data_IF_149237669313
#
_entry.id   IF_149237669313
#
_cell.length_a   1.000
_cell.length_b   1.000
_cell.length_c   1.000
_cell.angle_alpha   90.00
_cell.angle_beta   90.00
_cell.angle_gamma   90.00
#
_symmetry.space_group_name_H-M   'P 1'
#
loop_
_entity.id
_entity.type
_entity.pdbx_description
1 polymer ?
#
# COMPACT_ATOMS: atom_id res chain seq x y z
N UNK A 1 5.49 7.74 21.99
CA UNK A 1 4.20 8.23 21.76
C UNK A 1 4.43 9.05 20.61
N UNK A 2 3.93 9.21 19.31
CA UNK A 2 3.91 10.67 18.25
C UNK A 2 2.73 11.47 18.74
N UNK A 3 3.29 12.20 18.13
CA UNK A 3 2.12 13.67 18.18
C UNK A 3 0.86 13.49 17.69
N UNK A 4 0.87 12.99 16.31
CA UNK A 4 -0.13 11.67 15.51
C UNK A 4 -1.09 11.36 16.50
N UNK A 5 -0.70 10.40 17.71
CA UNK A 5 -1.48 9.75 18.87
C UNK A 5 -2.13 9.92 19.10
N UNK A 6 -1.27 11.17 20.33
CA UNK A 6 -1.50 11.34 21.30
C UNK A 6 -2.95 12.67 20.86
N UNK A 7 -2.94 13.36 19.23
CA UNK A 7 -3.90 13.78 18.87
C UNK A 7 -5.11 13.02 18.59
N UNK A 8 -4.71 12.12 18.04
CA UNK A 8 -6.04 10.89 18.14
C UNK A 8 -7.07 10.64 19.04
N UNK A 9 -6.26 10.88 20.39
CA UNK A 9 -7.46 11.02 21.64
C UNK A 9 -7.32 12.40 21.99
N UNK A 10 -6.64 13.10 21.97
CA UNK A 10 -6.96 14.62 22.71
C UNK A 10 -7.17 15.66 21.75
N UNK A 11 -7.42 16.63 22.02
CA UNK A 11 -7.68 18.17 21.23
C UNK A 11 -6.43 18.91 20.94
N UNK A 12 -5.68 18.39 21.91
CA UNK A 12 -4.17 19.47 22.07
C UNK A 12 -3.12 18.34 22.49
N UNK A 13 -2.04 18.87 22.07
CA UNK A 13 -0.97 18.38 22.67
C UNK A 13 0.46 19.58 22.46
N UNK A 14 1.46 18.99 23.77
CA UNK A 14 2.71 20.12 23.31
C UNK A 14 3.94 19.42 23.10
N UNK A 15 4.39 20.81 21.91
CA UNK A 15 5.57 20.32 21.37
C UNK A 15 6.42 20.89 21.99
N UNK A 16 7.37 20.50 22.90
CA UNK A 16 8.63 20.57 23.60
C UNK A 16 9.96 19.60 22.94
N UNK A 17 11.02 20.43 22.20
CA UNK A 17 12.11 20.26 21.33
C UNK A 17 12.89 21.01 22.00
N UNK A 18 14.13 20.71 23.33
CA UNK A 18 14.96 21.41 24.12
C UNK A 18 16.06 21.74 22.96
N UNK A 19 16.80 22.22 23.53
CA UNK A 19 18.24 22.69 22.77
C UNK A 19 18.82 22.56 21.32
N UNK A 20 17.40 23.32 20.45
CA UNK A 20 17.86 22.86 19.29
C UNK A 20 18.63 23.84 18.07
N UNK A 21 19.15 25.14 19.08
CA UNK A 21 20.40 25.58 18.76
C UNK A 21 21.02 26.32 19.74
N UNK A 22 21.81 27.19 19.54
CA UNK A 22 22.46 28.02 21.11
C UNK A 22 22.88 29.36 20.25
N UNK A 23 22.77 30.34 20.65
CA UNK A 23 23.06 31.60 20.36
C UNK A 23 23.98 32.89 21.60
N UNK A 24 24.20 33.58 21.25
CA UNK A 24 25.07 34.02 22.21
C UNK A 24 24.15 34.50 23.47
N UNK A 25 22.52 34.76 23.32
CA UNK A 25 22.03 34.46 24.27
C UNK A 25 21.17 33.37 25.10
N UNK A 26 22.38 32.44 25.19
CA UNK A 26 22.01 30.86 25.35
C UNK A 26 20.98 29.38 24.80
N UNK A 27 20.96 28.49 25.27
CA UNK A 27 20.41 27.88 24.05
C UNK A 27 18.46 28.17 23.89
N UNK A 28 18.34 27.65 22.50
CA UNK A 28 17.45 28.07 22.37
C UNK A 28 16.34 26.62 21.77
N UNK A 29 14.92 26.29 22.83
CA UNK A 29 13.98 25.55 22.74
C UNK A 29 13.04 25.68 21.81
N UNK A 30 12.16 24.92 21.60
CA UNK A 30 10.71 24.97 20.49
C UNK A 30 10.11 24.35 21.68
N UNK A 31 8.87 25.28 22.32
CA UNK A 31 7.83 24.79 22.62
C UNK A 31 6.10 25.39 22.13
N UNK A 32 5.51 24.94 21.26
CA UNK A 32 4.39 25.22 20.73
C UNK A 32 3.51 24.28 21.18
N UNK A 33 2.33 24.87 21.04
CA UNK A 33 1.10 24.12 21.15
C UNK A 33 0.63 23.29 19.51
N UNK A 34 -0.05 22.14 19.31
CA UNK A 34 -0.17 21.80 18.12
C UNK A 34 -1.71 21.25 18.55
N UNK A 35 -2.99 21.73 18.08
CA UNK A 35 -4.31 21.38 18.06
C UNK A 35 -4.86 20.07 17.19
N UNK A 36 -5.89 19.41 17.22
CA UNK A 36 -6.15 18.27 16.65
C UNK A 36 -6.53 19.05 14.64
N UNK A 37 -7.69 20.11 15.04
CA UNK A 37 -8.10 20.90 13.96
C UNK A 37 -6.81 21.76 13.21
N UNK A 38 -5.94 21.84 13.96
CA UNK A 38 -4.13 22.43 13.39
C UNK A 38 -3.65 21.32 12.44
N UNK A 39 -3.40 19.82 12.81
CA UNK A 39 -2.78 18.68 12.49
C UNK A 39 -3.77 18.32 11.12
N UNK A 40 -5.30 17.85 11.13
CA UNK A 40 -6.22 17.68 10.12
C UNK A 40 -6.06 18.63 9.00
N UNK A 41 -5.95 20.22 9.23
CA UNK A 41 -5.63 21.01 8.13
C UNK A 41 -4.29 20.85 7.71
N UNK A 42 -3.20 20.44 8.38
CA UNK A 42 -2.12 20.75 7.40
C UNK A 42 -1.81 19.11 7.29
N UNK A 43 -2.69 18.11 6.56
CA UNK A 43 -2.20 16.77 6.12
C UNK A 43 -3.60 16.91 5.21
N UNK A 44 -4.93 17.53 4.86
CA UNK A 44 -6.17 17.45 4.44
C UNK A 44 -6.08 16.76 3.11
N UNK A 45 -4.95 17.44 2.26
CA UNK A 45 -5.06 17.33 0.80
C UNK A 45 -4.64 15.54 1.20
N UNK A 46 -3.70 15.33 1.76
CA UNK A 46 -3.33 13.55 2.02
C UNK A 46 -4.57 12.80 2.42
N UNK A 47 -5.14 13.53 3.20
CA UNK A 47 -6.61 12.36 3.34
C UNK A 47 -7.27 12.45 1.87
N UNK A 48 -7.61 13.78 1.30
CA UNK A 48 -8.28 13.53 0.21
C UNK A 48 -7.71 12.55 -0.84
N UNK A 49 -6.09 12.80 -1.15
CA UNK A 49 -5.99 11.46 -2.38
C UNK A 49 -5.85 10.04 -1.83
N UNK A 50 -6.45 9.56 -0.75
CA UNK A 50 -6.96 8.40 -0.58
C UNK A 50 -7.99 8.14 -0.86
N UNK A 51 -9.31 8.79 -1.47
CA UNK A 51 -10.67 8.55 -1.65
C UNK A 51 -10.29 7.86 -3.09
N UNK A 52 -9.84 8.67 -4.20
CA UNK A 52 -9.68 7.60 -5.61
C UNK A 52 -9.23 6.73 -5.97
N UNK A 53 -8.20 5.90 -5.18
CA UNK A 53 -8.13 4.52 -4.79
C UNK A 53 -8.94 3.72 -4.04
N UNK A 54 -10.15 4.19 -3.66
CA UNK A 54 -11.15 3.48 -2.89
C UNK A 54 -12.13 3.58 -4.34
N UNK A 55 -12.41 4.38 -5.22
CA UNK A 55 -13.50 4.79 -5.96
C UNK A 55 -12.86 3.57 -7.11
N UNK A 56 -11.75 3.89 -7.69
CA UNK A 56 -10.78 3.14 -8.50
C UNK A 56 -11.68 1.09 -8.23
N UNK A 57 -11.13 0.90 -7.06
CA UNK A 57 -11.57 -0.44 -6.29
C UNK A 57 -12.91 -0.97 -6.52
N UNK A 58 -13.58 -0.09 -6.52
CA UNK A 58 -15.30 0.00 -6.15
C UNK A 58 -15.89 -0.44 -7.74
N UNK A 59 -15.22 0.86 -8.77
CA UNK A 59 -15.31 0.52 -10.11
C UNK A 59 -14.10 -1.08 -10.87
N UNK A 60 -13.34 -1.30 -10.31
CA UNK A 60 -12.69 -2.84 -10.96
C UNK A 60 -13.87 -3.70 -10.54
N UNK A 61 -13.91 -3.19 -8.97
CA UNK A 61 -14.81 -4.52 -8.68
C UNK A 61 -16.30 -4.67 -8.96
N UNK A 62 -16.72 -3.84 -10.07
CA UNK A 62 -18.19 -3.27 -10.30
C UNK A 62 -19.22 -3.28 -9.55
N UNK A 63 -18.88 -2.65 -8.16
CA UNK A 63 -19.83 -2.78 -6.93
C UNK A 63 -19.57 -1.48 -6.67
N UNK A 64 -20.69 -1.40 -5.86
CA UNK A 64 -20.95 0.11 -4.99
C UNK A 64 -20.13 -0.02 -3.59
N UNK A 65 -20.59 1.75 -3.24
CA UNK A 65 -20.18 1.76 -1.43
C UNK A 65 -21.10 1.00 -0.85
N UNK A 66 -22.77 1.32 -1.08
CA UNK A 66 -23.34 0.37 -0.36
C UNK A 66 -23.26 -1.10 -0.46
N UNK A 67 -22.44 -1.47 -1.47
CA UNK A 67 -22.41 -3.62 -1.13
C UNK A 67 -21.54 -3.45 -0.35
N UNK A 68 -20.71 -2.77 -0.12
CA UNK A 68 -19.61 -3.22 1.14
C UNK A 68 -20.53 -3.77 2.52
N UNK A 69 -20.01 -4.64 2.76
CA UNK A 69 -20.62 -5.32 4.16
C UNK A 69 -19.69 -4.70 5.50
N UNK A 70 -18.48 -4.72 5.37
CA UNK A 70 -17.95 -4.49 6.21
C UNK A 70 -16.28 -3.28 6.07
N UNK A 71 -15.97 -2.58 6.58
CA UNK A 71 -14.99 -2.14 6.67
C UNK A 71 -13.92 -1.90 7.68
N UNK A 72 -12.88 -2.49 7.46
CA UNK A 72 -11.93 -2.69 8.12
C UNK A 72 -10.45 -1.68 7.94
N UNK A 73 -10.13 -1.26 9.00
CA UNK A 73 -9.30 0.49 9.34
C UNK A 73 -8.07 -0.75 9.47
N UNK A 74 -6.94 -0.61 8.45
CA UNK A 74 -5.80 -0.81 8.77
C UNK A 74 -4.71 -0.18 8.68
N UNK A 75 -3.91 -0.03 9.76
CA UNK A 75 -2.40 1.04 9.73
C UNK A 75 -2.68 2.03 10.94
N UNK A 76 -1.54 2.46 11.63
CA UNK A 76 -1.56 3.52 12.53
C UNK A 76 -2.08 4.51 12.47
N UNK A 77 -2.07 5.19 10.94
CA UNK A 77 -2.65 5.99 10.58
C UNK A 77 -4.09 6.62 10.41
N UNK A 78 -5.14 5.38 10.96
CA UNK A 78 -6.55 4.97 10.65
C UNK A 78 -7.04 5.61 12.01
N UNK A 79 -5.96 5.60 13.18
CA UNK A 79 -6.67 5.46 14.14
C UNK A 79 -7.10 7.65 13.99
N UNK A 80 -6.57 8.37 12.95
CA UNK A 80 -6.96 9.69 13.06
C UNK A 80 -8.43 9.92 12.89
N UNK A 81 -8.82 11.13 14.11
CA UNK A 81 -10.78 11.18 13.93
C UNK A 81 -11.13 11.10 12.63
N UNK A 82 -10.36 12.35 11.67
CA UNK A 82 -10.52 13.29 10.60
C UNK A 82 -10.46 11.68 9.67
N UNK A 83 -9.97 10.46 9.53
CA UNK A 83 -9.81 9.84 8.61
C UNK A 83 -11.01 8.96 8.76
N UNK A 84 -11.54 8.38 9.62
CA UNK A 84 -12.51 7.61 10.29
C UNK A 84 -13.75 8.16 9.87
N UNK A 85 -13.76 9.84 10.02
CA UNK A 85 -14.93 10.47 9.19
C UNK A 85 -15.18 10.52 7.85
N UNK A 86 -13.67 10.76 7.51
CA UNK A 86 -13.76 10.64 5.16
C UNK A 86 -14.36 9.49 5.25
N UNK A 87 -14.09 8.21 5.97
CA UNK A 87 -14.13 6.83 5.23
C UNK A 87 -15.69 6.57 5.80
N UNK A 88 -16.43 6.78 6.81
CA UNK A 88 -17.55 6.86 7.06
C UNK A 88 -18.36 7.59 5.80
N UNK A 89 -18.26 8.83 6.02
CA UNK A 89 -18.84 9.93 4.80
C UNK A 89 -19.04 8.95 3.51
N UNK A 90 -17.55 8.38 3.32
CA UNK A 90 -17.41 7.78 1.36
C UNK A 90 -18.60 6.57 1.11
N UNK A 91 -17.97 5.96 2.22
CA UNK A 91 -18.84 4.49 1.98
C UNK A 91 -20.50 4.40 3.26
N UNK A 92 -20.74 5.26 3.69
CA UNK A 92 -22.39 5.53 4.33
C UNK A 92 -22.54 4.88 5.76
N UNK A 93 -21.18 3.84 5.91
CA UNK A 93 -21.04 3.26 7.48
C UNK A 93 -19.68 3.41 8.01
N UNK A 94 -20.00 3.07 9.54
CA UNK A 94 -18.71 2.93 10.46
C UNK A 94 -17.96 2.15 10.37
N UNK A 95 -16.73 2.16 10.38
CA UNK A 95 -15.79 1.23 10.21
C UNK A 95 -15.55 0.09 11.23
N UNK A 96 -15.23 -0.81 10.82
CA UNK A 96 -15.50 -1.89 12.37
C UNK A 96 -13.77 -0.92 13.05
N UNK A 97 -14.00 -1.17 14.25
CA UNK A 97 -13.34 -1.29 15.49
C UNK A 97 -12.99 -2.55 16.21
N UNK A 98 -13.52 -3.60 15.79
CA UNK A 98 -13.00 -4.95 16.82
C UNK A 98 -11.66 -5.27 16.77
N UNK A 99 -10.96 -5.05 15.71
CA UNK A 99 -9.45 -5.49 15.38
C UNK A 99 -8.63 -4.24 15.80
N UNK A 100 -7.27 -4.69 16.25
CA UNK A 100 -6.13 -3.76 15.96
C UNK A 100 -5.48 -3.18 14.74
N UNK A 101 -6.02 -2.12 14.54
CA UNK A 101 -5.28 -1.45 13.00
C UNK A 101 -3.34 -1.52 12.97
N UNK A 102 -3.38 -1.82 14.20
CA UNK A 102 -1.38 -2.05 13.88
C UNK A 102 -1.17 -3.72 13.67
N UNK A 103 -2.01 -3.99 14.24
CA UNK A 103 -1.57 -5.85 14.92
C UNK A 103 -2.44 -6.74 13.36
N UNK A 104 -3.46 -6.28 13.16
CA UNK A 104 -4.26 -6.82 11.92
C UNK A 104 -3.48 -7.64 11.07
N UNK A 105 -2.49 -6.75 10.23
CA UNK A 105 -1.80 -7.29 9.07
C UNK A 105 -1.06 -8.44 9.54
N UNK A 106 -0.50 -8.69 10.91
CA UNK A 106 0.24 -9.80 11.13
C UNK A 106 -0.65 -10.80 11.82
N UNK A 107 -1.60 -10.48 11.99
CA UNK A 107 -2.64 -11.70 12.26
C UNK A 107 -3.29 -12.36 10.85
N UNK A 108 -3.14 -11.17 10.06
CA UNK A 108 -4.13 -11.83 8.78
C UNK A 108 -2.87 -12.83 8.04
N UNK A 109 -1.03 -12.48 8.18
CA UNK A 109 -0.14 -13.51 7.83
C UNK A 109 -0.26 -14.65 8.37
N UNK A 110 -0.53 -14.31 9.77
CA UNK A 110 -0.13 -15.93 10.79
C UNK A 110 -1.53 -16.56 10.02
N UNK A 111 -2.84 -16.03 9.83
CA UNK A 111 -3.50 -16.92 9.32
C UNK A 111 -3.31 -17.81 7.80
N UNK A 112 -3.09 -16.28 6.95
CA UNK A 112 -2.84 -17.00 5.50
C UNK A 112 -1.73 -18.28 5.59
N UNK A 113 -0.35 -17.86 6.65
CA UNK A 113 0.52 -19.08 6.75
C UNK A 113 -0.10 -20.50 7.72
N UNK A 114 -1.37 -20.35 8.48
CA UNK A 114 -2.15 -21.37 8.56
C UNK A 114 -2.61 -22.41 7.23
N UNK A 115 -3.03 -21.54 6.60
CA UNK A 115 -3.76 -22.34 5.43
C UNK A 115 -3.20 -22.27 4.66
N UNK A 116 -1.78 -22.26 4.25
CA UNK A 116 -1.21 -22.41 3.14
C UNK A 116 -0.40 -23.79 3.80
N UNK A 117 -0.12 -24.44 5.36
CA UNK A 117 0.42 -25.10 6.22
C UNK A 117 -0.85 -26.54 6.19
N UNK A 118 -2.42 -26.07 5.67
CA UNK A 118 -3.01 -26.67 5.83
C UNK A 118 -3.65 -27.29 7.92
N UNK A 119 -3.32 -25.77 8.34
CA UNK A 119 -3.85 -26.18 9.74
C UNK A 119 -5.31 -25.23 9.72
N UNK A 120 -5.47 -24.31 9.04
CA UNK A 120 -6.67 -24.18 8.95
C UNK A 120 -7.33 -24.16 7.45
N UNK A 121 -8.53 -24.55 7.91
CA UNK A 121 -9.71 -25.09 6.49
C UNK A 121 -10.67 -24.40 6.25
N UNK A 122 -11.27 -24.17 7.45
CA UNK A 122 -12.53 -23.02 7.55
C UNK A 122 -12.42 -21.70 6.40
N UNK A 123 -11.07 -20.99 5.97
CA UNK A 123 -10.97 -19.82 5.69
C UNK A 123 -10.18 -20.11 4.09
N UNK A 124 -11.08 -19.52 3.04
CA UNK A 124 -10.65 -19.62 1.89
C UNK A 124 -10.11 -17.98 1.19
N UNK A 125 -9.08 -17.49 1.00
CA UNK A 125 -8.68 -16.50 0.56
C UNK A 125 -8.29 -16.84 -0.81
N UNK A 126 -8.91 -16.25 -1.79
CA UNK A 126 -8.15 -15.73 -3.20
C UNK A 126 -7.93 -14.48 -4.03
N UNK A 127 -6.64 -14.23 -3.42
CA UNK A 127 -5.91 -13.14 -3.85
C UNK A 127 -5.96 -12.67 -5.01
N UNK A 128 -5.37 -11.67 -5.65
CA UNK A 128 -5.53 -11.00 -6.77
C UNK A 128 -3.66 -10.27 -7.29
N UNK A 129 -3.66 -10.06 -8.71
CA UNK A 129 -2.61 -9.30 -8.91
C UNK A 129 -3.39 -7.88 -9.24
N UNK A 130 -2.66 -6.84 -8.09
CA UNK A 130 -3.29 -5.69 -8.21
C UNK A 130 -3.03 -5.07 -9.49
N UNK A 131 -2.26 -5.49 -10.18
CA UNK A 131 -1.58 -4.68 -11.63
C UNK A 131 -0.81 -5.51 -12.22
N UNK A 132 -1.06 -5.71 -13.82
CA UNK A 132 -0.59 -5.88 -14.66
C UNK A 132 0.73 -6.06 -14.53
N UNK A 133 1.44 -7.57 -14.66
CA UNK A 133 2.59 -7.61 -14.59
C UNK A 133 3.42 -8.62 -16.38
N UNK A 134 4.40 -7.85 -16.75
CA UNK A 134 4.68 -8.23 -17.58
C UNK A 134 6.72 -7.82 -18.00
N UNK A 135 7.18 -7.79 -19.14
CA UNK A 135 8.50 -7.69 -19.70
C UNK A 135 8.47 -6.98 -20.21
N UNK A 136 9.87 -6.33 -20.28
CA UNK A 136 10.42 -5.41 -21.50
C UNK A 136 11.14 -6.39 -22.60
N UNK A 137 10.31 -5.35 -23.68
CA UNK A 137 10.75 -6.68 -24.78
C UNK A 137 11.75 -5.67 -25.94
N UNK A 138 12.01 -5.45 -26.36
CA UNK A 138 13.16 -4.92 -27.73
C UNK A 138 12.34 -3.61 -28.10
N UNK A 139 12.90 -2.50 -28.02
CA UNK A 139 12.70 -0.79 -28.11
C UNK A 139 11.88 -0.56 -26.88
N UNK A 140 11.83 -1.15 -25.72
CA UNK A 140 11.16 -0.40 -24.13
C UNK A 140 9.45 -1.21 -24.61
N UNK A 141 9.03 -1.92 -24.86
CA UNK A 141 7.56 -2.55 -25.52
C UNK A 141 7.43 -2.70 -24.10
N UNK A 142 6.50 -2.60 -23.45
CA UNK A 142 5.88 -3.47 -22.02
C UNK A 142 5.12 -4.85 -22.77
N UNK A 143 5.56 -5.81 -22.49
CA UNK A 143 4.44 -7.12 -23.24
C UNK A 143 4.03 -7.44 -21.95
N UNK A 144 2.55 -7.12 -21.35
CA UNK A 144 1.98 -7.97 -20.79
C UNK A 144 1.62 -9.27 -20.73
N UNK A 145 2.15 -10.53 -20.01
CA UNK A 145 1.96 -11.65 -19.04
C UNK A 145 0.93 -12.03 -18.40
N UNK A 146 0.73 -11.25 -17.39
CA UNK A 146 -0.66 -11.73 -16.41
C UNK A 146 -1.32 -9.96 -16.06
N UNK A 147 -2.46 -10.13 -16.56
CA UNK A 147 -3.49 -8.92 -16.46
C UNK A 147 -3.81 -8.46 -14.96
N UNK A 148 -3.69 -7.26 -14.57
CA UNK A 148 -4.29 -7.28 -13.29
C UNK A 148 -5.63 -7.88 -12.93
N UNK A 149 -6.52 -7.98 -11.86
CA UNK A 149 -7.23 -8.74 -11.17
C UNK A 149 -7.28 -9.98 -11.46
N UNK A 150 -6.05 -11.07 -11.74
CA UNK A 150 -5.61 -12.16 -12.65
C UNK A 150 -5.76 -12.83 -10.93
N UNK A 151 -6.58 -13.76 -10.52
CA UNK A 151 -6.57 -14.52 -9.33
C UNK A 151 -5.26 -15.22 -9.30
N UNK A 152 -4.29 -15.24 -7.80
CA UNK A 152 -3.34 -16.04 -7.84
C UNK A 152 -3.30 -17.03 -6.86
N UNK A 153 -2.29 -17.92 -6.82
CA UNK A 153 -1.49 -18.47 -7.36
C UNK A 153 -1.75 -18.54 -9.36
N UNK A 154 -1.10 -18.01 -10.24
CA UNK A 154 -1.24 -17.91 -11.17
C UNK A 154 0.25 -18.52 -11.93
N UNK A 155 0.30 -18.87 -12.93
CA UNK A 155 1.95 -18.98 -13.85
C UNK A 155 1.55 -18.46 -15.50
N UNK A 156 2.19 -18.35 -16.31
CA UNK A 156 2.27 -17.91 -17.56
C UNK A 156 3.36 -17.77 -18.47
N UNK A 157 3.82 -18.51 -19.08
CA UNK A 157 4.62 -18.05 -20.09
C UNK A 157 4.58 -17.56 -21.65
N UNK A 158 5.72 -17.42 -21.77
CA UNK A 158 5.41 -16.87 -23.90
C UNK A 158 6.96 -16.94 -24.13
N UNK A 159 7.16 -17.50 -25.40
CA UNK A 159 8.10 -17.57 -25.89
C UNK A 159 8.25 -16.31 -26.76
N UNK A 160 9.72 -16.15 -26.74
CA UNK A 160 10.17 -14.57 -27.52
C UNK A 160 11.51 -15.19 -28.40
N UNK A 161 11.64 -14.75 -29.29
CA UNK A 161 12.97 -15.00 -29.96
C UNK A 161 14.28 -14.20 -29.79
N UNK A 162 15.27 -14.33 -29.91
CA UNK A 162 16.18 -13.55 -29.65
C UNK A 162 16.66 -12.30 -30.53
N UNK A 163 17.16 -11.33 -30.28
CA UNK A 163 17.23 -10.32 -31.30
C UNK A 163 18.56 -10.40 -32.36
N UNK A 164 19.38 -11.50 -32.25
CA UNK A 164 20.60 -11.73 -33.18
C UNK A 164 20.85 -13.09 -32.70
N UNK A 165 20.98 -13.50 -33.94
CA UNK A 165 21.77 -14.92 -34.49
C UNK A 165 22.69 -15.50 -32.83
N UNK A 166 22.55 -16.29 -32.52
CA UNK A 166 23.53 -17.31 -31.31
C UNK A 166 23.85 -16.10 -30.17
N UNK A 167 22.79 -15.36 -30.11
CA UNK A 167 23.05 -14.75 -28.51
C UNK A 167 22.88 -15.37 -27.37
N UNK A 168 24.44 -15.23 -26.63
CA UNK A 168 24.83 -15.77 -25.73
C UNK A 168 23.66 -15.74 -24.08
N UNK A 169 23.17 -14.13 -24.43
CA UNK A 169 22.25 -13.91 -23.25
C UNK A 169 21.79 -13.21 -23.38
N UNK A 170 20.03 -13.19 -22.87
CA UNK A 170 19.40 -12.15 -22.61
C UNK A 170 18.81 -11.21 -21.23
N UNK A 171 18.68 -9.83 -21.16
CA UNK A 171 18.14 -9.64 -20.22
C UNK A 171 16.63 -9.03 -19.78
N UNK A 172 16.57 -9.71 -18.63
CA UNK A 172 14.92 -9.87 -18.32
C UNK A 172 14.32 -8.56 -17.54
N UNK A 173 14.29 -7.60 -18.05
CA UNK A 173 13.68 -7.08 -17.18
C UNK A 173 11.93 -7.10 -16.98
N UNK A 174 11.15 -7.67 -15.24
CA UNK A 174 10.24 -7.71 -15.22
C UNK A 174 9.43 -6.74 -14.65
N UNK A 175 8.56 -5.65 -15.12
CA UNK A 175 7.78 -4.47 -15.34
C UNK A 175 6.23 -4.81 -14.78
N UNK A 176 6.26 -4.26 -13.47
CA UNK A 176 4.68 -4.26 -12.78
C UNK A 176 4.44 -2.75 -13.22
N UNK A 177 3.20 -2.70 -13.89
CA UNK A 177 2.99 -1.51 -14.96
C UNK A 177 3.73 -1.52 -15.92
N UNK A 178 3.96 -0.11 -16.59
CA UNK A 178 4.97 0.15 -17.70
C UNK A 178 6.07 0.52 -17.49
N UNK A 179 6.55 0.52 -16.02
CA UNK A 179 7.86 0.87 -15.63
C UNK A 179 8.14 -0.02 -14.88
N UNK A 180 9.86 -0.03 -14.57
CA UNK A 180 9.78 -1.06 -13.61
C UNK A 180 9.97 -0.17 -12.49
N UNK A 181 10.14 -0.98 -11.24
CA UNK A 181 10.06 -0.23 -9.87
C UNK A 181 10.99 -0.19 -9.63
N UNK A 182 11.38 0.93 -8.59
CA UNK A 182 13.41 1.26 -8.60
C UNK A 182 13.61 -0.08 -7.73
N UNK A 183 12.60 -0.87 -6.91
CA UNK A 183 13.27 -1.95 -5.88
C UNK A 183 13.36 -3.54 -7.08
N UNK A 184 12.70 -3.81 -8.08
CA UNK A 184 12.56 -4.67 -9.26
C UNK A 184 13.92 -4.52 -10.18
N UNK A 185 14.81 -4.15 -9.78
CA UNK A 185 15.92 -3.99 -10.89
C UNK A 185 16.89 -4.97 -10.35
N UNK A 186 16.43 -6.52 -10.09
CA UNK A 186 17.04 -7.64 -10.59
C UNK A 186 16.89 -8.07 -11.89
N UNK A 187 18.11 -7.63 -12.49
CA UNK A 187 17.84 -8.46 -13.99
C UNK A 187 18.49 -9.39 -13.73
N UNK A 188 17.81 -10.59 -13.80
CA UNK A 188 17.97 -12.29 -14.43
C UNK A 188 18.77 -12.02 -15.73
N UNK A 189 20.44 -12.67 -15.55
CA UNK A 189 20.90 -13.13 -16.76
C UNK A 189 20.28 -14.08 -17.59
N UNK A 190 19.60 -14.89 -18.24
CA UNK A 190 19.26 -16.05 -18.47
C UNK A 190 20.21 -16.64 -19.44
N UNK A 191 20.97 -17.67 -19.71
CA UNK A 191 21.64 -18.03 -21.11
C UNK A 191 20.06 -18.25 -21.89
N UNK A 192 20.60 -18.28 -23.22
CA UNK A 192 19.75 -18.35 -24.05
C UNK A 192 19.93 -19.89 -24.46
N UNK A 193 18.92 -20.71 -24.15
CA UNK A 193 18.98 -22.17 -24.86
C UNK A 193 18.83 -21.98 -26.39
N UNK A 194 20.27 -22.87 -26.82
CA UNK A 194 20.00 -23.24 -28.14
C UNK A 194 19.09 -24.00 -28.23
#
# INVERSE_FOLDING_TARGET
MCIRDRLSSAEQTDINLPFITADKTGPKHINLKMTRAKLEALVEDLIARTLPPCKTALSDAGITASDIDEIVMVGGMTRMPKVLAEVKNFFGKDPNKSVNPDEVVAMGAAIQAGVLQGDVKDVLLLDVTPLSLGIETLGGVSTKLIEKNTTIPTKKSQVFSTAEDNQPAVSISCLLYTSPSPRDRTRSRMPSSA
#
